data_IF_925189163288
#
_entry.id   IF_925189163288
#
_cell.length_a   1.000
_cell.length_b   1.000
_cell.length_c   1.000
_cell.angle_alpha   90.00
_cell.angle_beta   90.00
_cell.angle_gamma   90.00
#
_symmetry.space_group_name_H-M   'P 1'
#
loop_
_entity.id
_entity.type
_entity.pdbx_description
1 polymer ?
#
# COMPACT_ATOMS: atom_id res chain seq x y z
N UNK A 1 -11.71 -18.19 -15.40
CA UNK A 1 -13.08 -18.13 -14.36
C UNK A 1 -14.04 -16.52 -13.75
N UNK A 2 -14.98 -16.68 -14.72
CA UNK A 2 -15.64 -14.98 -13.60
C UNK A 2 -16.74 -16.02 -12.32
N UNK A 3 -16.38 -15.28 -11.02
CA UNK A 3 -17.16 -15.43 -9.97
C UNK A 3 -17.97 -14.69 -9.27
N UNK A 4 -19.40 -14.81 -9.15
CA UNK A 4 -20.11 -13.60 -8.74
C UNK A 4 -19.85 -13.65 -6.91
N UNK A 5 -19.50 -12.81 -6.03
CA UNK A 5 -19.60 -13.00 -4.71
C UNK A 5 -20.66 -12.31 -4.42
N UNK A 6 -21.69 -12.76 -3.43
CA UNK A 6 -22.53 -11.71 -2.93
C UNK A 6 -22.28 -11.47 -1.12
N UNK A 7 -22.06 -10.60 -0.90
CA UNK A 7 -22.06 -9.42 0.31
C UNK A 7 -23.11 -9.19 1.05
N UNK A 8 -23.73 -9.40 2.06
CA UNK A 8 -24.71 -8.33 2.79
C UNK A 8 -23.92 -6.72 4.03
N UNK A 9 -24.53 -6.10 3.55
CA UNK A 9 -23.83 -5.18 4.45
C UNK A 9 -24.55 -3.90 4.84
N UNK A 10 -24.33 -3.35 5.72
CA UNK A 10 -25.01 -2.59 6.14
C UNK A 10 -25.71 -1.71 5.06
N UNK A 11 -27.17 -1.00 5.49
CA UNK A 11 -27.13 0.07 4.50
C UNK A 11 -26.99 1.51 4.17
N UNK A 12 -26.64 1.78 5.86
CA UNK A 12 -25.39 3.25 5.71
C UNK A 12 -24.06 2.85 4.88
N UNK A 13 -23.35 1.59 5.05
CA UNK A 13 -22.21 1.36 4.24
C UNK A 13 -22.56 1.75 3.17
N UNK A 14 -23.70 0.79 2.41
CA UNK A 14 -23.95 0.53 1.36
C UNK A 14 -24.15 2.05 0.59
N UNK A 15 -24.55 2.95 0.94
CA UNK A 15 -24.77 4.03 0.58
C UNK A 15 -23.70 5.03 1.03
N UNK A 16 -22.65 5.07 1.89
CA UNK A 16 -21.45 5.27 1.99
C UNK A 16 -20.70 5.18 0.20
N UNK A 17 -20.61 3.80 0.10
CA UNK A 17 -19.68 3.25 -0.48
C UNK A 17 -20.63 3.63 -2.04
N UNK A 18 -21.81 3.89 -2.38
CA UNK A 18 -22.43 3.91 -3.49
C UNK A 18 -22.06 5.73 -3.57
N UNK A 19 -21.99 6.55 -2.36
CA UNK A 19 -21.59 8.18 -2.39
C UNK A 19 -20.19 8.04 -2.85
N UNK A 20 -19.06 7.57 -2.55
CA UNK A 20 -17.58 7.84 -2.74
C UNK A 20 -17.33 6.87 -4.28
N UNK A 21 -18.16 6.21 -4.70
CA UNK A 21 -18.07 5.61 -6.05
C UNK A 21 -18.56 6.50 -7.01
N UNK A 22 -19.89 7.13 -6.90
CA UNK A 22 -20.35 8.23 -7.50
C UNK A 22 -19.04 9.63 -7.59
N UNK A 23 -18.31 9.75 -6.94
CA UNK A 23 -17.66 10.87 -6.62
C UNK A 23 -16.21 10.58 -7.31
N UNK A 24 -15.96 9.19 -7.22
CA UNK A 24 -15.10 9.14 -8.44
C UNK A 24 -14.80 8.52 -10.04
N UNK A 25 -16.37 8.70 -10.50
CA UNK A 25 -16.86 8.06 -11.68
C UNK A 25 -16.38 6.83 -11.71
N UNK A 26 -16.64 6.02 -10.60
CA UNK A 26 -16.21 4.28 -10.52
C UNK A 26 -17.43 3.42 -10.00
N UNK A 27 -17.80 1.97 -10.43
CA UNK A 27 -18.75 1.29 -9.52
C UNK A 27 -18.21 0.86 -8.39
N UNK A 28 -18.99 0.86 -7.43
CA UNK A 28 -18.97 -0.18 -6.40
C UNK A 28 -18.31 -1.74 -6.62
N UNK A 29 -18.07 -2.19 -7.41
CA UNK A 29 -17.52 -3.37 -8.05
C UNK A 29 -16.16 -2.87 -8.11
N UNK A 30 -15.72 -2.04 -9.10
CA UNK A 30 -14.06 -1.92 -9.37
C UNK A 30 -13.47 -1.26 -8.47
N UNK A 31 -14.69 -0.72 -7.19
CA UNK A 31 -13.78 -0.23 -6.09
C UNK A 31 -13.18 -1.31 -5.14
N UNK A 32 -14.06 -2.08 -5.13
CA UNK A 32 -14.24 -3.64 -4.12
C UNK A 32 -13.28 -4.68 -4.66
N UNK A 33 -13.11 -5.06 -5.85
CA UNK A 33 -12.55 -5.48 -7.31
C UNK A 33 -10.97 -4.87 -6.71
N UNK A 34 -10.61 -3.72 -6.71
CA UNK A 34 -9.47 -3.11 -6.62
C UNK A 34 -8.52 -2.97 -5.40
N UNK A 35 -9.55 -3.22 -4.00
CA UNK A 35 -8.93 -3.24 -2.90
C UNK A 35 -8.89 -4.67 -2.93
N UNK A 36 -9.64 -5.86 -3.18
CA UNK A 36 -9.24 -7.20 -2.73
C UNK A 36 -8.07 -7.18 -3.58
N UNK A 37 -7.99 -6.69 -4.67
CA UNK A 37 -6.58 -7.20 -5.71
C UNK A 37 -5.46 -6.14 -4.80
N UNK A 38 -5.78 -5.49 -4.16
CA UNK A 38 -4.69 -4.50 -3.24
C UNK A 38 -4.39 -5.51 -1.66
N UNK A 39 -5.16 -5.86 -1.29
CA UNK A 39 -5.26 -6.83 -0.12
C UNK A 39 -4.35 -8.19 -0.51
N UNK A 40 -5.00 -9.08 -1.61
CA UNK A 40 -3.99 -9.84 -1.86
C UNK A 40 -2.53 -9.87 -2.33
N UNK A 41 -2.46 -8.98 -3.13
CA UNK A 41 -1.33 -8.89 -3.95
C UNK A 41 -0.22 -8.26 -3.02
N UNK A 42 -0.57 -7.71 -1.15
CA UNK A 42 0.59 -7.03 -0.92
C UNK A 42 0.64 -8.42 0.56
N UNK A 43 0.05 -10.03 0.32
CA UNK A 43 0.42 -10.75 0.87
C UNK A 43 1.20 -11.70 0.03
N UNK A 44 1.68 -11.44 -1.11
CA UNK A 44 2.40 -12.50 -2.11
C UNK A 44 3.31 -11.37 -2.17
N UNK A 45 3.32 -10.21 -2.36
CA UNK A 45 4.50 -9.28 -2.46
C UNK A 45 5.19 -8.95 -0.58
N UNK A 46 4.83 -9.82 0.22
CA UNK A 46 5.29 -9.64 1.75
C UNK A 46 6.61 -10.71 1.27
N UNK A 47 6.97 -11.64 0.21
CA UNK A 47 8.35 -12.03 0.14
C UNK A 47 9.36 -10.97 -0.71
N UNK A 48 9.27 -10.09 -1.18
CA UNK A 48 10.42 -8.99 -1.81
C UNK A 48 10.29 -8.34 -1.01
N UNK A 49 11.76 -8.37 -0.52
CA UNK A 49 12.49 -7.23 0.54
C UNK A 49 12.27 -6.04 0.07
N UNK A 50 12.12 -4.71 1.08
CA UNK A 50 11.77 -3.47 0.82
C UNK A 50 12.90 -2.60 -0.38
N UNK A 51 12.63 -1.85 -0.87
CA UNK A 51 13.23 -1.22 -1.71
C UNK A 51 15.10 -0.73 -1.34
N UNK A 52 14.63 -0.50 -0.03
CA UNK A 52 15.52 0.05 1.00
C UNK A 52 16.48 -1.11 0.81
N UNK A 53 16.36 -2.01 0.76
CA UNK A 53 17.40 -3.46 0.97
C UNK A 53 18.31 -3.45 -0.57
N UNK A 54 17.92 -2.92 -1.23
CA UNK A 54 18.61 -2.91 -2.43
C UNK A 54 19.82 -1.28 -2.84
N UNK A 55 19.23 -0.40 -1.73
CA UNK A 55 19.99 0.50 -1.60
C UNK A 55 20.68 0.99 -0.21
N UNK A 56 20.79 -0.49 0.12
CA UNK A 56 21.93 -0.87 1.13
C UNK A 56 23.00 -1.54 0.75
N UNK A 57 24.18 -0.61 0.56
CA UNK A 57 25.52 -0.76 0.17
C UNK A 57 25.98 -0.10 -1.24
N UNK A 58 24.85 0.66 -1.83
CA UNK A 58 25.36 1.70 -2.65
C UNK A 58 25.85 2.73 -2.18
N UNK A 59 25.68 3.37 -0.80
CA UNK A 59 26.74 4.27 -0.33
C UNK A 59 27.79 4.01 -0.02
N UNK A 60 29.02 4.05 0.10
CA UNK A 60 30.18 3.74 0.22
C UNK A 60 30.60 4.86 1.33
N UNK A 61 30.38 4.56 2.26
CA UNK A 61 31.19 5.27 4.16
C UNK A 61 32.47 5.02 4.18
N UNK A 62 33.14 6.05 4.71
CA UNK A 62 34.33 5.55 5.15
C UNK A 62 34.35 5.07 6.54
N UNK A 63 35.27 4.02 6.64
CA UNK A 63 35.52 2.73 8.06
C UNK A 63 34.95 4.08 9.48
N UNK A 64 35.18 5.06 9.33
CA UNK A 64 35.66 6.21 10.79
C UNK A 64 34.10 7.21 10.65
N UNK A 65 32.87 6.59 9.74
CA UNK A 65 31.79 7.43 9.77
C UNK A 65 30.76 7.19 10.87
N UNK A 66 30.86 8.37 11.65
CA UNK A 66 29.89 8.44 13.05
C UNK A 66 28.68 9.28 12.77
N UNK A 67 27.62 8.49 12.35
CA UNK A 67 26.23 8.79 11.81
C UNK A 67 25.52 9.95 13.06
N UNK A 68 25.73 9.49 13.89
CA UNK A 68 25.24 10.56 15.50
C UNK A 68 26.28 11.94 14.91
N UNK A 69 26.98 11.73 14.90
CA UNK A 69 28.22 13.38 15.16
C UNK A 69 27.68 14.03 13.65
N UNK A 70 28.00 13.40 12.94
CA UNK A 70 27.25 14.38 11.23
C UNK A 70 26.18 14.37 11.15
N UNK A 71 24.69 13.76 11.94
CA UNK A 71 23.79 14.34 12.66
C UNK A 71 23.53 15.55 13.08
N UNK A 72 24.10 15.62 14.18
CA UNK A 72 24.31 16.12 14.96
C UNK A 72 24.86 17.94 14.61
N UNK A 73 26.20 17.59 13.85
CA UNK A 73 26.16 19.16 13.40
C UNK A 73 25.69 19.50 12.09
N UNK A 74 24.48 18.61 11.69
CA UNK A 74 23.52 19.22 10.66
C UNK A 74 22.70 19.93 10.77
N UNK A 75 22.12 19.44 12.46
CA UNK A 75 20.84 20.53 12.99
C UNK A 75 21.49 21.78 13.92
#
# INVERSE_FOLDING_TARGET
MTTNLTIELDNNLLESLNQYAKSRGRTVSEILEGQLRKLVQIQSKRKTTPVSSKLRGVVKLPKDFDYKKEMEERI
#
